data_IF_063838380403
#
_entry.id   IF_063838380403
#
_cell.length_a   1.000
_cell.length_b   1.000
_cell.length_c   1.000
_cell.angle_alpha   90.00
_cell.angle_beta   90.00
_cell.angle_gamma   90.00
#
_symmetry.space_group_name_H-M   'P 1'
#
loop_
_entity.id
_entity.type
_entity.pdbx_description
1 polymer ?
#
# COMPACT_ATOMS: atom_id res chain seq x y z
N UNK A 1 -73.73 -47.54 -22.09
CA UNK A 1 -74.40 -47.40 -23.35
C UNK A 1 -75.42 -46.19 -22.66
N UNK A 2 -75.18 -44.94 -23.62
CA UNK A 2 -75.97 -43.63 -23.54
C UNK A 2 -75.43 -42.51 -22.74
N UNK A 3 -75.18 -41.70 -22.69
CA UNK A 3 -75.53 -40.42 -23.92
C UNK A 3 -75.75 -39.06 -23.45
N UNK A 4 -74.96 -38.18 -24.48
CA UNK A 4 -74.60 -37.10 -24.23
C UNK A 4 -75.87 -36.05 -23.66
N UNK A 5 -76.04 -34.66 -23.16
CA UNK A 5 -76.53 -33.58 -23.29
C UNK A 5 -76.08 -32.76 -22.39
N UNK A 6 -74.99 -31.21 -22.48
CA UNK A 6 -75.20 -30.08 -22.68
C UNK A 6 -75.31 -29.66 -22.18
N UNK A 7 -74.91 -28.04 -21.90
CA UNK A 7 -74.90 -26.35 -21.47
C UNK A 7 -76.37 -25.74 -20.81
N UNK A 8 -75.74 -24.94 -19.72
CA UNK A 8 -75.75 -23.80 -19.89
C UNK A 8 -75.28 -22.88 -18.37
N UNK A 9 -74.71 -22.11 -18.77
CA UNK A 9 -74.42 -20.84 -18.26
C UNK A 9 -74.82 -19.98 -17.15
N UNK A 10 -74.31 -19.36 -15.83
CA UNK A 10 -74.31 -18.02 -15.37
C UNK A 10 -73.55 -17.89 -14.13
N UNK A 11 -72.83 -16.65 -14.29
CA UNK A 11 -72.13 -15.99 -13.95
C UNK A 11 -72.52 -15.28 -11.98
N UNK A 12 -71.97 -15.74 -10.97
CA UNK A 12 -72.15 -14.43 -9.97
C UNK A 12 -70.98 -14.62 -9.07
N UNK A 13 -69.91 -13.90 -8.53
CA UNK A 13 -68.89 -13.49 -7.85
C UNK A 13 -69.09 -12.76 -6.70
N UNK A 14 -69.24 -12.97 -6.19
CA UNK A 14 -68.91 -12.16 -4.66
C UNK A 14 -68.80 -12.94 -3.50
N UNK A 15 -67.43 -12.68 -2.97
CA UNK A 15 -66.59 -12.68 -1.48
C UNK A 15 -67.67 -12.60 -0.31
N UNK A 16 -67.08 -13.22 0.39
CA UNK A 16 -67.22 -13.65 1.84
C UNK A 16 -66.16 -12.92 2.57
N UNK A 17 -66.68 -11.90 3.25
CA UNK A 17 -65.82 -11.45 4.36
C UNK A 17 -65.79 -12.32 5.97
N UNK A 18 -64.62 -12.47 6.00
CA UNK A 18 -64.25 -13.50 6.95
C UNK A 18 -63.32 -12.55 8.00
N UNK A 19 -64.10 -12.31 9.50
CA UNK A 19 -63.07 -12.27 10.58
C UNK A 19 -62.00 -12.78 10.83
N UNK A 20 -61.00 -12.31 11.32
CA UNK A 20 -60.33 -13.59 12.24
C UNK A 20 -58.59 -12.81 12.93
N UNK A 21 -58.74 -12.34 14.39
CA UNK A 21 -57.87 -12.25 15.09
C UNK A 21 -56.36 -11.91 14.75
N UNK A 22 -56.28 -10.73 15.68
CA UNK A 22 -55.31 -10.16 16.91
C UNK A 22 -54.64 -11.15 17.05
N UNK A 23 -52.72 -11.21 17.15
CA UNK A 23 -52.12 -11.99 17.48
C UNK A 23 -50.60 -11.35 17.15
N UNK A 24 -50.21 -10.98 18.30
CA UNK A 24 -48.61 -10.01 18.43
C UNK A 24 -48.09 -10.72 17.64
N UNK A 25 -47.05 -10.06 16.99
CA UNK A 25 -45.66 -10.29 17.14
C UNK A 25 -44.76 -8.62 17.21
N UNK A 26 -43.63 -9.79 18.31
CA UNK A 26 -43.07 -8.57 19.58
C UNK A 26 -42.23 -7.75 18.07
N UNK A 27 -42.20 -6.60 18.12
CA UNK A 27 -41.05 -5.94 17.46
C UNK A 27 -39.35 -6.23 18.14
N UNK A 28 -39.39 -6.93 17.46
CA UNK A 28 -37.33 -7.34 16.85
C UNK A 28 -36.89 -6.42 16.52
N UNK A 29 -36.25 -5.67 17.55
CA UNK A 29 -35.39 -4.51 17.02
C UNK A 29 -34.27 -5.17 16.60
N UNK A 30 -34.12 -4.83 15.01
CA UNK A 30 -32.69 -5.35 14.17
C UNK A 30 -31.74 -4.56 14.80
N UNK A 31 -30.82 -4.99 15.49
CA UNK A 31 -29.58 -5.09 16.21
C UNK A 31 -29.03 -3.96 14.85
N UNK A 32 -28.73 -3.02 15.19
CA UNK A 32 -27.93 -2.32 14.13
C UNK A 32 -26.77 -2.90 14.54
N UNK A 33 -25.78 -4.17 13.36
CA UNK A 33 -24.97 -4.21 13.27
C UNK A 33 -23.81 -2.94 12.97
N UNK A 34 -23.35 -2.95 13.91
CA UNK A 34 -22.53 -1.22 14.24
C UNK A 34 -21.75 -1.50 13.17
N UNK A 35 -21.85 -0.59 11.68
CA UNK A 35 -21.38 -0.84 10.75
C UNK A 35 -19.37 -0.48 10.90
N UNK A 36 -18.66 -1.10 11.28
CA UNK A 36 -17.51 -1.07 10.76
C UNK A 36 -17.10 -0.28 10.29
N UNK A 37 -16.35 1.34 11.04
CA UNK A 37 -16.19 2.50 10.30
C UNK A 37 -15.05 2.13 9.32
N UNK A 38 -13.99 1.11 9.42
CA UNK A 38 -12.76 0.26 8.61
C UNK A 38 -13.52 0.02 7.06
N UNK A 39 -14.74 -0.51 7.13
CA UNK A 39 -14.68 -1.06 5.70
C UNK A 39 -15.92 0.16 5.16
N UNK A 40 -15.22 0.52 4.42
CA UNK A 40 -16.00 2.01 3.47
C UNK A 40 -16.43 1.20 1.82
N UNK A 41 -15.68 0.15 1.44
CA UNK A 41 -16.03 -0.44 0.46
C UNK A 41 -16.99 -1.70 0.12
N UNK A 42 -16.72 -2.37 -1.00
CA UNK A 42 -18.20 -3.35 -0.99
C UNK A 42 -17.91 -4.45 -0.69
N UNK A 43 -18.76 -4.76 0.53
CA UNK A 43 -18.20 -6.24 0.89
C UNK A 43 -18.86 -7.57 0.27
N UNK A 44 -18.44 -8.66 0.17
CA UNK A 44 -18.21 -9.79 -0.29
C UNK A 44 -17.91 -11.17 0.31
N UNK A 45 -17.53 -12.32 -0.03
CA UNK A 45 -17.30 -13.28 0.42
C UNK A 45 -16.14 -13.76 -0.17
N UNK A 46 -15.43 -14.75 0.49
CA UNK A 46 -14.36 -14.93 -0.38
C UNK A 46 -14.18 -16.23 -1.64
N UNK A 47 -15.80 -16.76 -1.95
CA UNK A 47 -15.92 -17.43 -2.69
C UNK A 47 -16.42 -16.71 -3.86
N UNK A 48 -16.61 -15.62 -3.61
CA UNK A 48 -17.29 -14.26 -4.83
C UNK A 48 -15.97 -13.74 -5.13
N UNK A 49 -15.53 -12.84 -4.11
CA UNK A 49 -14.02 -12.27 -4.74
C UNK A 49 -12.42 -13.16 -4.11
N UNK A 50 -11.71 -13.11 -5.03
CA UNK A 50 -10.42 -13.40 -4.55
C UNK A 50 -9.16 -13.23 -5.45
N UNK A 51 -8.38 -12.53 -4.74
CA UNK A 51 -6.87 -12.27 -5.52
C UNK A 51 -5.76 -13.21 -4.83
N UNK A 52 -4.67 -13.54 -6.53
CA UNK A 52 -3.63 -14.81 -5.97
C UNK A 52 -3.03 -14.08 -7.37
N UNK A 53 -1.38 -14.12 -7.13
CA UNK A 53 -0.70 -13.36 -7.34
C UNK A 53 0.50 -13.92 -6.20
N UNK A 54 2.05 -14.66 -7.04
CA UNK A 54 3.19 -14.03 -6.11
C UNK A 54 3.42 -12.97 -5.36
N UNK A 55 4.45 -13.36 -3.83
CA UNK A 55 4.53 -11.69 -3.15
C UNK A 55 5.82 -11.25 -3.78
N UNK A 56 6.60 -11.89 -4.56
CA UNK A 56 7.47 -10.90 -5.08
C UNK A 56 7.68 -11.28 -6.76
N UNK A 57 8.03 -10.18 -7.59
CA UNK A 57 7.95 -9.89 -9.08
C UNK A 57 9.32 -9.19 -9.67
N UNK A 58 10.50 -9.42 -9.26
CA UNK A 58 11.69 -8.42 -8.98
C UNK A 58 11.93 -8.23 -10.42
N UNK A 59 11.59 -6.45 -11.16
CA UNK A 59 12.34 -6.23 -12.32
C UNK A 59 11.23 -6.37 -13.46
N UNK A 60 10.16 -6.14 -13.25
CA UNK A 60 9.10 -6.58 -14.11
C UNK A 60 8.29 -5.27 -14.68
N UNK A 61 8.22 -5.10 -15.83
CA UNK A 61 7.99 -3.46 -15.84
C UNK A 61 5.99 -4.13 -16.17
N UNK A 62 5.70 -5.14 -15.85
CA UNK A 62 4.09 -5.58 -15.91
C UNK A 62 4.32 -6.57 -14.79
N UNK A 63 2.97 -6.05 -13.82
CA UNK A 63 2.91 -6.66 -12.65
C UNK A 63 1.86 -7.80 -12.88
N UNK A 64 2.20 -9.26 -12.63
CA UNK A 64 1.31 -10.54 -13.24
C UNK A 64 0.16 -10.73 -12.30
N UNK A 65 -0.64 -10.90 -12.52
CA UNK A 65 -1.88 -11.48 -11.52
C UNK A 65 -2.15 -12.51 -11.75
N UNK A 66 -1.44 -14.03 -10.98
CA UNK A 66 -2.27 -15.19 -11.25
C UNK A 66 -3.75 -15.30 -11.99
N UNK A 67 -4.06 -15.38 -10.88
CA UNK A 67 -5.90 -15.17 -10.66
C UNK A 67 -6.70 -14.20 -9.87
N UNK A 68 -7.68 -13.59 -10.44
CA UNK A 68 -8.89 -13.08 -10.14
C UNK A 68 -10.45 -13.13 -10.25
N UNK A 69 -10.91 -13.60 -8.96
CA UNK A 69 -12.28 -13.79 -8.77
C UNK A 69 -12.72 -12.66 -8.65
N UNK A 70 -13.98 -12.40 -9.40
CA UNK A 70 -14.81 -10.61 -9.50
C UNK A 70 -16.38 -10.97 -9.67
N UNK A 71 -16.89 -10.36 -8.39
CA UNK A 71 -18.37 -10.21 -8.27
C UNK A 71 -19.17 -9.74 -9.42
N UNK A 72 -18.70 -8.52 -10.10
CA UNK A 72 -18.68 -7.81 -11.04
C UNK A 72 -17.62 -7.50 -11.98
N UNK A 73 -18.13 -6.44 -13.22
CA UNK A 73 -16.71 -5.80 -13.57
C UNK A 73 -15.96 -5.07 -12.62
N UNK A 74 -14.65 -4.99 -12.83
CA UNK A 74 -13.71 -4.56 -11.85
C UNK A 74 -12.54 -4.12 -12.49
N UNK A 75 -11.72 -3.72 -11.49
CA UNK A 75 -10.28 -3.24 -11.96
C UNK A 75 -9.63 -3.50 -11.03
N UNK A 76 -8.32 -3.91 -11.26
CA UNK A 76 -7.23 -4.61 -10.81
C UNK A 76 -6.25 -3.27 -10.72
N UNK A 77 -6.65 -2.27 -9.30
CA UNK A 77 -5.90 -1.32 -9.29
C UNK A 77 -4.45 -1.24 -8.74
N UNK A 78 -3.15 -0.81 -8.83
CA UNK A 78 -1.92 -1.31 -8.24
C UNK A 78 -1.62 0.51 -8.09
N UNK A 79 -0.92 0.61 -6.59
CA UNK A 79 -0.46 1.51 -6.14
C UNK A 79 1.27 1.54 -5.61
N UNK A 80 1.44 2.18 -5.94
CA UNK A 80 3.01 2.29 -5.33
C UNK A 80 2.97 2.07 -3.51
N UNK A 81 3.80 1.63 -2.88
CA UNK A 81 3.63 1.26 -1.43
C UNK A 81 4.53 2.73 -1.01
N UNK A 82 3.14 3.32 0.06
CA UNK A 82 4.24 3.94 0.78
C UNK A 82 3.99 4.09 2.50
N UNK A 83 5.16 3.06 2.61
CA UNK A 83 5.12 2.75 4.07
C UNK A 83 3.86 1.66 4.50
N UNK A 84 3.18 0.84 3.80
CA UNK A 84 2.59 0.27 3.91
C UNK A 84 0.96 0.70 3.72
N UNK A 85 0.80 1.93 2.99
CA UNK A 85 -0.40 2.85 2.63
C UNK A 85 -0.32 3.11 1.02
N UNK A 86 -1.60 2.97 0.48
CA UNK A 86 -1.35 3.32 -0.66
C UNK A 86 -0.89 4.56 -1.17
N UNK A 87 -0.08 4.62 -2.35
CA UNK A 87 0.47 5.76 -2.86
C UNK A 87 -0.22 6.30 -4.41
N UNK A 88 0.68 6.69 -4.91
CA UNK A 88 0.85 7.10 -6.47
C UNK A 88 0.01 5.87 -7.17
N UNK A 89 -1.17 5.82 -8.05
CA UNK A 89 -1.54 5.17 -8.96
C UNK A 89 -0.61 4.64 -9.99
N UNK A 90 0.37 3.35 -10.31
CA UNK A 90 1.12 2.99 -10.98
C UNK A 90 0.83 2.23 -12.31
N UNK A 91 -0.62 1.39 -12.06
CA UNK A 91 -0.94 0.56 -12.42
C UNK A 91 -2.70 0.48 -12.83
N UNK A 92 -3.39 0.13 -13.88
CA UNK A 92 -4.76 0.11 -13.82
C UNK A 92 -5.02 -1.22 -15.13
N UNK A 93 -6.03 -2.10 -14.65
CA UNK A 93 -6.34 -2.74 -15.63
C UNK A 93 -7.70 -3.74 -15.32
N UNK A 94 -8.57 -3.15 -16.42
CA UNK A 94 -10.21 -3.58 -16.13
C UNK A 94 -9.98 -5.53 -16.30
N UNK A 95 -11.11 -5.99 -15.95
CA UNK A 95 -11.18 -7.33 -15.75
C UNK A 95 -12.91 -7.43 -15.61
N UNK A 96 -13.37 -8.42 -16.25
CA UNK A 96 -14.04 -8.60 -16.65
C UNK A 96 -15.14 -9.62 -15.24
N UNK A 97 -16.88 -9.68 -14.76
CA UNK A 97 -17.15 -10.48 -13.89
C UNK A 97 -16.78 -11.63 -13.74
N UNK A 98 -16.08 -12.17 -12.73
CA UNK A 98 -15.89 -14.12 -12.93
C UNK A 98 -14.35 -13.60 -12.45
N UNK A 99 -14.11 -15.33 -13.33
CA UNK A 99 -13.04 -15.26 -13.04
C UNK A 99 -11.62 -14.97 -14.61
N UNK A 100 -10.60 -14.50 -14.31
CA UNK A 100 -9.98 -13.72 -14.89
C UNK A 100 -8.65 -14.43 -14.92
N UNK A 101 -7.83 -15.04 -15.63
CA UNK A 101 -6.19 -15.58 -15.46
C UNK A 101 -5.03 -14.98 -15.88
N UNK A 102 -3.60 -15.05 -15.49
CA UNK A 102 -2.49 -14.22 -16.13
C UNK A 102 -2.69 -12.46 -16.61
N UNK A 103 -3.23 -11.73 -15.62
CA UNK A 103 -3.44 -10.62 -15.49
C UNK A 103 -2.59 -9.91 -16.17
N UNK A 104 -1.87 -9.21 -16.95
CA UNK A 104 -0.84 -8.80 -17.16
C UNK A 104 -1.23 -7.32 -16.93
N UNK A 105 -0.63 -6.61 -16.22
CA UNK A 105 -0.93 -5.05 -15.36
C UNK A 105 0.41 -4.40 -15.54
N UNK A 106 0.36 -3.10 -16.72
CA UNK A 106 1.40 -2.44 -16.82
C UNK A 106 1.63 -1.35 -15.87
N UNK A 107 2.86 -1.62 -15.30
CA UNK A 107 2.96 -0.77 -14.19
C UNK A 107 4.31 0.89 -15.13
N UNK A 108 3.79 2.11 -14.38
CA UNK A 108 4.21 3.17 -15.17
C UNK A 108 4.58 4.24 -13.89
N UNK A 109 5.58 5.14 -14.28
CA UNK A 109 5.98 5.77 -12.98
C UNK A 109 6.41 5.61 -11.45
N UNK A 110 7.02 3.80 -11.24
CA UNK A 110 7.24 3.33 -9.80
C UNK A 110 8.09 3.40 -9.60
N UNK A 111 7.90 4.50 -8.04
CA UNK A 111 9.38 4.87 -7.31
C UNK A 111 9.68 4.41 -5.99
N UNK A 112 8.92 3.10 -5.65
CA UNK A 112 8.96 2.06 -4.74
C UNK A 112 8.67 0.91 -4.98
N UNK A 113 9.81 -0.14 -4.15
CA UNK A 113 10.15 -1.17 -4.49
C UNK A 113 9.13 -2.32 -4.50
N UNK A 114 8.09 -1.94 -3.68
CA UNK A 114 6.84 -2.56 -3.46
C UNK A 114 5.85 -1.82 -3.44
N UNK A 115 4.67 -2.05 -4.06
CA UNK A 115 3.18 -2.01 -4.47
C UNK A 115 2.35 -2.63 -3.79
N UNK A 116 1.00 -1.98 -3.24
CA UNK A 116 -0.43 -2.34 -3.08
C UNK A 116 -1.55 -2.77 -4.45
N UNK A 117 -1.53 -4.07 -4.61
CA UNK A 117 -2.42 -4.39 -5.63
C UNK A 117 -4.15 -4.88 -5.16
N UNK A 118 -5.19 -3.82 -5.46
CA UNK A 118 -6.20 -3.92 -5.07
C UNK A 118 -7.31 -4.18 -6.09
N UNK A 119 -8.37 -5.01 -5.73
CA UNK A 119 -9.25 -4.75 -6.73
C UNK A 119 -10.41 -4.25 -6.44
N UNK A 120 -11.06 -3.02 -7.25
CA UNK A 120 -12.37 -1.88 -6.89
C UNK A 120 -13.11 -2.48 -7.63
N UNK A 121 -14.44 -2.22 -7.34
CA UNK A 121 -15.68 -2.71 -8.52
C UNK A 121 -15.56 -1.28 -9.87
N UNK A 122 -16.12 -1.95 -11.29
CA UNK A 122 -16.20 -0.93 -12.40
C UNK A 122 -17.88 -0.22 -12.07
N UNK A 123 -18.45 0.74 -11.71
CA UNK A 123 -19.66 0.91 -11.31
C UNK A 123 -19.68 2.30 -11.95
N UNK A 124 -21.19 2.64 -11.84
CA UNK A 124 -21.37 3.50 -12.58
C UNK A 124 -21.38 3.89 -14.14
N UNK A 125 -19.90 4.38 -14.78
CA UNK A 125 -19.35 4.19 -16.02
C UNK A 125 -18.70 3.36 -16.35
N UNK A 126 -19.50 2.31 -17.56
CA UNK A 126 -18.60 1.01 -17.40
C UNK A 126 -17.73 1.44 -18.14
N UNK A 127 -16.31 0.37 -18.25
CA UNK A 127 -14.85 0.62 -18.44
C UNK A 127 -14.18 2.06 -17.96
N UNK A 128 -14.79 2.65 -17.14
CA UNK A 128 -14.10 4.28 -16.48
C UNK A 128 -14.17 4.23 -15.59
N UNK A 129 -12.59 3.81 -15.01
CA UNK A 129 -11.76 4.21 -13.53
C UNK A 129 -12.60 5.83 -12.63
N UNK A 130 -13.64 5.36 -11.92
CA UNK A 130 -14.27 6.09 -11.32
C UNK A 130 -13.80 6.25 -9.83
N UNK A 131 -13.36 6.90 -9.54
CA UNK A 131 -12.31 7.13 -8.28
C UNK A 131 -11.74 8.16 -7.64
N UNK A 132 -12.13 8.53 -6.25
CA UNK A 132 -11.58 9.70 -6.14
C UNK A 132 -11.40 9.70 -4.34
N UNK A 133 -9.73 9.86 -4.62
CA UNK A 133 -8.70 9.68 -3.02
C UNK A 133 -9.62 11.04 -2.43
N UNK A 134 -10.16 11.90 -2.73
CA UNK A 134 -10.73 12.99 -1.74
C UNK A 134 -11.73 12.65 -0.98
N UNK A 135 -12.54 12.09 -2.33
CA UNK A 135 -14.33 11.54 -1.64
C UNK A 135 -14.36 9.81 -2.10
N UNK A 136 -13.00 9.54 -1.20
CA UNK A 136 -13.05 7.91 -1.24
C UNK A 136 -14.75 7.04 -1.31
N UNK A 137 -15.31 7.32 -0.26
CA UNK A 137 -16.57 6.54 0.17
C UNK A 137 -17.85 7.13 -0.54
N UNK A 138 -17.92 8.54 -1.27
CA UNK A 138 -18.57 8.60 -2.57
C UNK A 138 -18.14 7.87 -3.43
N UNK A 139 -16.91 7.53 -3.72
CA UNK A 139 -16.67 6.86 -5.17
C UNK A 139 -17.58 5.99 -5.73
N UNK A 140 -17.87 5.67 -6.76
CA UNK A 140 -18.15 4.06 -7.62
C UNK A 140 -17.34 3.44 -7.56
N UNK A 141 -16.09 3.42 -8.01
CA UNK A 141 -15.37 2.09 -7.94
C UNK A 141 -14.76 2.21 -6.81
N UNK A 142 -15.10 1.83 -5.76
CA UNK A 142 -15.07 1.09 -4.15
C UNK A 142 -13.83 -0.13 -3.90
N UNK A 143 -12.62 -0.56 -3.48
CA UNK A 143 -12.68 -1.35 -3.07
C UNK A 143 -13.37 -2.46 -2.55
N UNK A 144 -13.34 -3.47 -3.05
CA UNK A 144 -13.66 -4.97 -2.90
C UNK A 144 -13.49 -5.64 -1.37
N UNK A 145 -14.27 -5.77 -0.46
CA UNK A 145 -13.68 -6.05 1.07
C UNK A 145 -14.09 -7.70 1.17
N UNK A 146 -13.27 -8.54 1.69
CA UNK A 146 -13.56 -10.12 1.83
C UNK A 146 -13.17 -9.48 3.91
N UNK A 147 -14.10 -10.55 4.57
CA UNK A 147 -14.01 -10.79 5.59
C UNK A 147 -13.40 -9.41 6.67
N UNK A 148 -14.07 -8.06 6.52
CA UNK A 148 -13.80 -7.13 6.90
C UNK A 148 -12.70 -6.36 6.19
N UNK A 149 -11.63 -6.91 5.36
CA UNK A 149 -10.52 -6.52 4.94
C UNK A 149 -10.58 -5.99 3.47
N UNK A 150 -9.83 -5.18 3.26
CA UNK A 150 -9.81 -4.74 1.85
C UNK A 150 -9.25 -5.64 0.76
N UNK A 151 -9.52 -6.33 -0.22
CA UNK A 151 -8.85 -7.58 -1.01
C UNK A 151 -7.85 -6.80 -2.12
N UNK A 152 -6.97 -6.89 -0.94
CA UNK A 152 -5.50 -6.16 -1.59
C UNK A 152 -4.11 -6.94 -1.24
N UNK A 153 -3.23 -7.07 -1.57
CA UNK A 153 -1.98 -7.39 -1.56
C UNK A 153 -0.57 -6.79 -1.68
N UNK A 154 0.03 -6.56 -0.63
CA UNK A 154 1.39 -6.00 -0.87
C UNK A 154 2.08 -6.86 -2.00
N UNK A 155 2.86 -6.23 -2.77
CA UNK A 155 4.07 -7.38 -3.56
C UNK A 155 5.07 -6.43 -3.79
N UNK A 156 6.72 -7.33 -3.70
CA UNK A 156 7.75 -6.67 -4.37
C UNK A 156 8.03 -6.57 -5.69
N UNK A 157 8.02 -5.79 -6.35
CA UNK A 157 7.95 -5.70 -7.76
C UNK A 157 9.58 -5.35 -7.94
N UNK A 158 10.51 -4.04 -7.45
CA UNK A 158 11.98 -3.82 -7.41
C UNK A 158 12.76 -3.69 -6.48
N UNK A 159 14.06 -4.01 -6.61
CA UNK A 159 14.85 -4.25 -6.05
C UNK A 159 15.36 -2.83 -5.04
N UNK A 160 15.16 -2.88 -3.95
CA UNK A 160 15.95 -1.05 -3.25
C UNK A 160 17.11 -1.47 -2.43
N UNK A 161 18.01 -0.63 -2.43
CA UNK A 161 19.01 -0.52 -1.79
C UNK A 161 20.44 -1.39 -2.32
N UNK A 162 21.62 -1.46 -1.89
CA UNK A 162 22.69 -1.65 -2.41
C UNK A 162 22.83 -3.34 -0.78
N UNK A 163 22.29 -4.37 -1.43
CA UNK A 163 23.21 -5.28 -0.40
C UNK A 163 24.82 -5.97 -0.53
N UNK A 164 25.28 -5.47 0.99
CA UNK A 164 27.06 -5.69 0.95
C UNK A 164 26.65 -6.96 2.35
N UNK A 165 27.60 -7.41 2.34
CA UNK A 165 28.28 -8.40 3.25
C UNK A 165 28.04 -8.26 4.85
N UNK A 166 27.82 -8.68 5.47
CA UNK A 166 27.89 -8.46 7.13
C UNK A 166 29.16 -7.68 7.30
N UNK A 167 29.40 -6.80 8.29
CA UNK A 167 30.57 -6.24 8.55
C UNK A 167 31.25 -5.05 7.67
N UNK A 168 30.86 -5.16 6.44
CA UNK A 168 31.39 -4.46 5.45
C UNK A 168 30.80 -2.98 5.53
N UNK A 169 29.12 -2.61 5.94
CA UNK A 169 29.15 -1.46 5.81
C UNK A 169 28.56 -1.78 7.43
N UNK A 170 28.88 -0.25 8.01
CA UNK A 170 27.82 0.24 9.51
C UNK A 170 28.12 1.61 10.03
N UNK A 171 27.12 2.13 10.64
CA UNK A 171 27.29 3.75 11.28
C UNK A 171 26.71 3.38 12.30
N UNK A 172 27.27 3.60 13.32
CA UNK A 172 27.39 3.95 14.89
C UNK A 172 27.67 5.33 15.11
N UNK A 173 26.86 5.61 16.30
CA UNK A 173 26.85 6.91 17.15
C UNK A 173 25.55 6.61 18.09
N UNK A 174 26.18 7.17 19.55
CA UNK A 174 25.60 7.31 20.89
C UNK A 174 24.23 8.46 20.57
N UNK A 175 23.88 8.29 21.94
CA UNK A 175 22.71 9.35 22.42
C UNK A 175 23.56 10.84 22.46
N UNK A 176 22.93 11.81 21.93
CA UNK A 176 23.76 13.02 21.86
C UNK A 176 22.48 14.26 22.58
N UNK A 177 22.17 14.25 23.62
CA UNK A 177 21.30 15.06 24.10
C UNK A 177 21.58 16.71 24.26
N UNK A 178 20.89 17.50 23.32
CA UNK A 178 20.76 18.75 23.38
C UNK A 178 21.66 19.22 21.92
N UNK A 179 22.23 18.15 21.34
CA UNK A 179 22.76 18.81 19.73
C UNK A 179 22.15 20.04 19.04
N UNK A 180 22.77 20.80 18.22
CA UNK A 180 22.26 21.38 17.31
C UNK A 180 22.88 22.06 15.91
N UNK A 181 24.15 22.24 16.06
CA UNK A 181 24.60 22.57 14.97
C UNK A 181 25.75 21.44 14.48
N UNK A 182 25.90 20.10 14.94
CA UNK A 182 26.66 19.13 14.91
C UNK A 182 25.88 18.05 15.30
N UNK A 183 26.54 16.72 14.78
CA UNK A 183 26.09 15.31 14.89
C UNK A 183 27.15 14.69 15.05
N UNK A 184 27.60 14.21 15.78
CA UNK A 184 29.25 13.51 15.81
C UNK A 184 28.81 12.02 15.77
N UNK A 185 29.65 10.99 14.72
CA UNK A 185 29.03 10.02 14.32
C UNK A 185 30.68 9.00 14.65
N UNK A 186 30.35 7.79 15.69
CA UNK A 186 31.72 7.31 16.52
C UNK A 186 31.95 6.66 15.09
N UNK A 187 31.55 6.06 14.41
CA UNK A 187 32.50 5.18 13.68
C UNK A 187 31.55 4.71 12.65
N UNK A 188 31.73 4.86 10.87
CA UNK A 188 31.39 4.30 9.80
C UNK A 188 32.10 3.25 9.01
N UNK A 189 32.29 2.33 8.52
CA UNK A 189 32.70 1.49 7.72
C UNK A 189 32.21 1.63 5.79
N UNK A 190 32.54 2.02 5.08
CA UNK A 190 31.67 1.96 4.08
C UNK A 190 32.69 1.25 2.76
N UNK A 191 32.09 0.03 2.00
CA UNK A 191 32.80 -0.59 0.71
C UNK A 191 33.33 0.21 0.20
N UNK A 192 32.49 1.51 -0.40
CA UNK A 192 33.01 2.34 -1.67
C UNK A 192 32.64 3.59 -0.52
N UNK A 193 33.52 4.71 -1.38
CA UNK A 193 32.86 5.85 -0.96
C UNK A 193 31.30 6.20 -0.77
N UNK A 194 30.95 6.82 0.48
CA UNK A 194 29.96 7.24 0.84
C UNK A 194 29.24 8.34 1.39
N UNK A 195 27.57 8.54 1.71
CA UNK A 195 27.09 9.44 2.11
C UNK A 195 26.60 9.05 3.66
N UNK A 196 27.03 9.91 4.71
CA UNK A 196 25.93 10.02 5.92
C UNK A 196 25.11 10.64 5.88
N UNK A 197 23.62 10.26 5.51
CA UNK A 197 22.52 11.27 5.57
C UNK A 197 21.89 11.00 6.53
N UNK A 198 21.65 11.98 7.56
CA UNK A 198 20.57 13.27 8.29
C UNK A 198 19.49 13.07 8.36
N UNK A 199 18.65 12.67 8.83
CA UNK A 199 17.15 12.98 8.63
C UNK A 199 16.53 13.34 10.07
N UNK A 200 15.52 14.22 9.86
CA UNK A 200 14.60 14.24 11.39
C UNK A 200 13.82 12.87 10.91
N UNK A 201 12.99 12.71 12.66
CA UNK A 201 12.48 11.57 12.92
C UNK A 201 10.68 12.21 12.90
N UNK A 202 10.20 11.36 11.59
CA UNK A 202 9.21 11.88 11.47
C UNK A 202 7.84 10.64 10.99
N UNK A 203 6.98 10.26 11.90
CA UNK A 203 5.96 9.07 12.36
C UNK A 203 6.96 7.99 11.78
N UNK A 204 7.70 8.09 12.84
CA UNK A 204 8.65 6.69 12.88
C UNK A 204 9.75 6.31 11.96
N UNK A 205 9.56 7.00 10.56
CA UNK A 205 10.47 7.20 9.21
C UNK A 205 11.03 8.24 9.05
N UNK A 206 12.02 8.17 8.06
CA UNK A 206 12.39 9.73 7.64
C UNK A 206 11.62 10.66 6.97
N UNK A 207 12.08 11.69 7.83
CA UNK A 207 11.64 13.24 7.08
C UNK A 207 12.43 14.20 6.80
N UNK A 208 12.38 15.82 6.76
CA UNK A 208 13.51 15.94 6.11
C UNK A 208 14.89 15.57 6.62
N UNK A 209 15.58 16.08 5.45
CA UNK A 209 17.30 15.89 5.42
C UNK A 209 17.72 17.13 6.21
N UNK A 210 18.88 16.96 6.93
CA UNK A 210 19.15 18.07 7.43
C UNK A 210 20.35 17.84 8.14
N UNK A 211 21.35 17.01 7.17
CA UNK A 211 22.64 16.72 7.29
C UNK A 211 23.36 15.89 6.50
N UNK A 212 24.22 16.08 5.75
CA UNK A 212 24.93 15.22 4.49
C UNK A 212 26.55 15.45 4.87
N UNK A 213 27.49 14.53 5.06
CA UNK A 213 28.58 13.62 4.99
C UNK A 213 29.29 13.15 4.29
N UNK A 214 30.31 13.30 3.13
CA UNK A 214 31.05 12.11 2.56
C UNK A 214 31.66 11.82 3.20
N UNK A 215 32.29 10.89 2.95
CA UNK A 215 33.22 10.09 3.97
C UNK A 215 33.53 8.70 2.31
N UNK A 216 35.15 9.12 2.53
CA UNK A 216 35.65 7.66 1.55
C UNK A 216 35.43 6.38 2.28
N UNK A 217 35.81 5.49 1.15
CA UNK A 217 35.57 3.95 1.28
C UNK A 217 36.67 3.29 2.56
N UNK A 218 36.29 2.35 3.25
CA UNK A 218 37.26 1.77 4.52
C UNK A 218 36.55 2.43 5.99
N UNK A 219 37.21 2.73 6.90
CA UNK A 219 37.02 3.23 8.25
C UNK A 219 36.79 4.21 8.41
N UNK A 220 36.16 5.41 9.34
CA UNK A 220 36.29 6.63 9.47
C UNK A 220 35.60 6.49 11.18
N UNK A 221 36.18 7.75 11.71
CA UNK A 221 35.62 7.62 13.05
C UNK A 221 35.88 9.09 13.18
N UNK A 222 35.06 9.55 14.62
CA UNK A 222 34.92 10.74 14.89
C UNK A 222 34.30 12.39 14.45
N UNK A 223 33.58 11.39 13.43
CA UNK A 223 33.18 12.60 12.27
C UNK A 223 32.14 13.15 12.97
N UNK A 224 32.10 14.67 12.34
CA UNK A 224 31.45 15.50 12.84
C UNK A 224 30.57 15.83 11.19
N UNK A 225 28.86 15.59 11.46
CA UNK A 225 27.72 16.35 10.56
C UNK A 225 27.54 17.38 11.11
N UNK A 226 27.91 18.54 9.97
CA UNK A 226 27.07 19.43 9.84
C UNK A 226 25.33 19.86 10.03
N UNK A 227 25.05 20.00 10.94
CA UNK A 227 23.39 20.21 10.82
C UNK A 227 23.19 21.09 9.90
N UNK A 228 22.02 21.42 9.56
CA UNK A 228 21.35 22.86 9.29
C UNK A 228 19.95 23.49 10.51
N UNK A 229 20.77 24.76 10.19
CA UNK A 229 19.94 25.16 11.98
C UNK A 229 17.85 25.34 11.84
N UNK A 230 17.97 24.26 11.90
CA UNK A 230 15.97 24.02 11.75
C UNK A 230 16.14 23.14 13.16
N UNK A 231 14.66 23.36 13.36
CA UNK A 231 14.01 22.75 15.05
C UNK A 231 14.14 21.15 14.35
N UNK A 232 15.39 20.34 15.46
CA UNK A 232 15.17 19.17 15.26
C UNK A 232 14.25 17.99 15.86
N UNK A 233 14.12 17.09 15.44
CA UNK A 233 13.87 15.95 16.50
C UNK A 233 13.59 15.55 17.55
N UNK A 234 13.13 14.61 18.03
CA UNK A 234 13.94 14.26 19.81
C UNK A 234 14.95 12.77 19.28
N UNK A 235 14.56 12.53 17.63
CA UNK A 235 15.68 11.58 17.65
C UNK A 235 15.99 12.07 15.77
N UNK A 236 17.07 11.67 15.38
CA UNK A 236 17.66 11.61 14.13
C UNK A 236 17.81 10.51 13.99
N UNK A 237 17.25 10.21 12.28
CA UNK A 237 17.86 8.61 11.64
C UNK A 237 19.38 9.45 10.86
N UNK A 238 19.97 8.40 11.41
CA UNK A 238 20.97 8.17 10.54
C UNK A 238 20.87 6.78 9.21
N UNK A 239 21.81 7.20 7.45
CA UNK A 239 21.70 6.11 7.32
C UNK A 239 23.30 6.31 6.43
N UNK A 240 23.36 5.40 6.08
CA UNK A 240 25.10 5.19 4.89
C UNK A 240 24.42 4.73 3.73
N UNK A 241 24.56 5.66 2.92
CA UNK A 241 24.54 5.64 1.37
C UNK A 241 25.20 5.39 0.35
N UNK A 242 25.45 4.63 -0.64
CA UNK A 242 26.84 4.76 -1.20
C UNK A 242 26.79 5.67 -2.13
N UNK A 243 28.04 6.16 -2.68
CA UNK A 243 28.33 7.48 -3.48
C UNK A 243 28.78 6.98 -4.73
N UNK A 244 27.44 6.70 -5.93
CA UNK A 244 27.57 6.13 -7.19
C UNK A 244 27.28 7.27 -7.80
N UNK A 245 27.70 6.92 -9.14
CA UNK A 245 27.90 7.99 -10.34
C UNK A 245 28.55 8.64 -10.35
N UNK A 246 28.42 10.59 -10.10
CA UNK A 246 29.70 11.51 -9.80
C UNK A 246 29.91 11.70 -9.00
N UNK A 247 31.10 11.07 -8.30
CA UNK A 247 31.87 11.37 -7.38
C UNK A 247 31.49 12.50 -6.49
N UNK A 248 31.15 12.75 -4.95
CA UNK A 248 31.28 13.69 -4.14
C UNK A 248 29.73 14.28 -4.75
N UNK A 249 28.65 14.27 -4.87
CA UNK A 249 28.04 14.82 -5.37
C UNK A 249 26.58 13.69 -5.29
N UNK A 250 25.49 13.98 -4.04
CA UNK A 250 24.61 13.00 -3.36
C UNK A 250 23.19 13.22 -4.18
N UNK A 251 23.10 11.91 -5.09
CA UNK A 251 22.24 11.85 -6.19
C UNK A 251 21.00 10.76 -5.77
N UNK A 252 20.15 11.14 -4.80
CA UNK A 252 19.49 10.70 -4.19
C UNK A 252 17.95 11.34 -3.46
N UNK A 253 16.87 11.20 -4.51
CA UNK A 253 15.58 11.43 -4.92
C UNK A 253 14.87 10.61 -3.27
N UNK A 254 14.22 11.32 -2.22
CA UNK A 254 13.35 10.50 -0.99
C UNK A 254 11.75 10.39 -2.34
N UNK A 255 11.45 10.93 -3.30
CA UNK A 255 10.33 10.86 -3.96
C UNK A 255 10.69 9.56 -5.15
N UNK A 256 11.74 9.40 -5.65
CA UNK A 256 12.08 8.61 -6.79
C UNK A 256 13.00 7.75 -5.94
N UNK A 257 13.28 6.88 -4.70
CA UNK A 257 14.10 6.04 -4.17
C UNK A 257 14.53 4.76 -5.03
N UNK A 258 13.61 4.47 -5.89
CA UNK A 258 14.47 3.14 -6.88
C UNK A 258 15.39 3.73 -7.95
N UNK A 259 15.18 4.76 -8.44
CA UNK A 259 15.83 5.33 -9.61
C UNK A 259 16.94 6.14 -9.23
N UNK A 260 16.79 6.56 -7.72
CA UNK A 260 17.82 6.80 -7.14
C UNK A 260 19.15 6.22 -7.59
N UNK A 261 20.52 6.68 -7.83
CA UNK A 261 21.42 6.29 -8.03
C UNK A 261 22.75 6.24 -6.55
N UNK A 262 22.35 6.62 -5.21
CA UNK A 262 22.94 6.83 -4.05
C UNK A 262 22.09 6.43 -3.09
N UNK A 263 21.98 4.92 -3.01
CA UNK A 263 20.86 4.12 -2.83
C UNK A 263 21.66 3.89 -1.11
N UNK A 264 20.52 3.73 -0.14
CA UNK A 264 21.86 2.98 1.07
C UNK A 264 22.04 2.16 1.03
N UNK A 265 23.15 1.20 2.02
CA UNK A 265 23.60 0.06 2.20
C UNK A 265 22.48 -0.58 2.83
N UNK A 266 22.40 -2.28 2.40
CA UNK A 266 21.99 -3.36 3.45
C UNK A 266 22.93 -4.25 4.18
N UNK A 267 22.51 -4.34 5.31
CA UNK A 267 22.96 -5.75 5.60
C UNK A 267 22.04 -6.63 6.25
N UNK A 268 22.19 -7.98 5.63
CA UNK A 268 20.82 -8.79 6.62
C UNK A 268 19.88 -8.42 5.41
N UNK A 269 19.71 -7.61 4.49
CA UNK A 269 17.96 -7.37 4.43
C UNK A 269 17.34 -6.26 5.48
N UNK A 270 18.42 -5.83 6.62
CA UNK A 270 18.26 -4.25 7.14
C UNK A 270 19.27 -3.45 6.33
N UNK A 271 18.20 -2.22 6.43
CA UNK A 271 19.18 -0.45 5.89
C UNK A 271 20.36 -0.43 7.08
N UNK A 272 21.59 -0.03 6.47
CA UNK A 272 22.64 0.62 7.59
C UNK A 272 21.94 1.90 7.61
N UNK A 273 21.32 1.93 8.86
CA UNK A 273 20.66 2.75 9.39
C UNK A 273 20.61 2.92 11.21
N UNK A 274 20.84 3.94 11.56
CA UNK A 274 20.78 3.99 12.73
C UNK A 274 19.90 5.01 13.41
N UNK A 275 19.01 4.76 14.88
CA UNK A 275 18.57 6.29 15.36
C UNK A 275 19.51 6.84 16.35
N UNK A 276 19.27 8.12 16.51
CA UNK A 276 20.42 8.72 17.61
C UNK A 276 19.20 9.77 18.36
N UNK A 277 19.22 9.80 19.57
CA UNK A 277 18.60 10.34 20.32
C UNK A 277 18.77 11.37 20.71
N UNK A 278 18.80 12.64 20.59
CA UNK A 278 19.54 14.26 20.76
C UNK A 278 18.82 15.14 21.21
N UNK A 279 17.80 14.58 21.96
CA UNK A 279 17.12 15.79 23.13
C UNK A 279 16.77 14.98 24.42
#
# INVERSE_FOLDING_TARGET
MNKKTVLRAALALALVAGTAVLAGCSSGTGADAKKNPDVWGYVTTAEKAQLELAENQDGVDQLVVDRVLAPGDAWIVVHADNNGKPGMRVGLKHVKRGESTNVRVPLKDLTTPSVIVAVHADRATKNKFDFDMMAKEMSPDRPFFVDEKELAKAVKVREFGIPTPAGTALVEAVAQPGAKATLTIDRVVAPEPAWIVVHLEKDGGPGGRVGLLHVPAGESSGLSVKLDPVALSDNLLVALHADKGTLDQFDFDMMDKINSIDQPYFVDGSEVAIKVPVK
#
